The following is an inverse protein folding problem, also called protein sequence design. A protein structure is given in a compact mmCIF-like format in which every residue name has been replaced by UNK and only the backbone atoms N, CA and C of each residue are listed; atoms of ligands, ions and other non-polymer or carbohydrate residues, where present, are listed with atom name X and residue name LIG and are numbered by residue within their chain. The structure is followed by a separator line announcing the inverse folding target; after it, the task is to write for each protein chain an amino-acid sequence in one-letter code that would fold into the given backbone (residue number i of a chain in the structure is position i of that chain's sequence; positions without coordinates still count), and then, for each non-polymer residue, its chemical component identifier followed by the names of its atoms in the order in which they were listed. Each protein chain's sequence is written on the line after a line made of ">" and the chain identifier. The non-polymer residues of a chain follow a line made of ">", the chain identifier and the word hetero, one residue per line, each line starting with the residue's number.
data_IF_498457997939
#
_entry.id   IF_498457997939
#
_cell.length_a   1.000
_cell.length_b   1.000
_cell.length_c   1.000
_cell.angle_alpha   90.00
_cell.angle_beta   90.00
_cell.angle_gamma   90.00
#
_symmetry.space_group_name_H-M   'P 1'
#
loop_
_entity.id
_entity.type
_entity.pdbx_description
1 polymer ?
#
# COMPACT_ATOMS: atom_id res chain seq x y z
N UNK A 1 -8.42 -10.27 -3.58
CA UNK A 1 -8.10 -9.25 -4.38
C UNK A 1 -8.69 -8.19 -4.02
N UNK A 2 -7.53 -7.18 -3.68
CA UNK A 2 -8.32 -5.63 -2.93
C UNK A 2 -9.03 -4.96 -4.24
N UNK A 3 -9.81 -4.32 -3.85
CA UNK A 3 -10.72 -3.07 -4.59
C UNK A 3 -11.34 -3.74 -5.58
N UNK A 4 -12.30 -2.96 -6.31
CA UNK A 4 -13.33 -3.01 -6.85
C UNK A 4 -12.70 -3.20 -8.62
N UNK A 5 -13.10 -4.44 -9.27
CA UNK A 5 -12.85 -4.53 -10.36
C UNK A 5 -13.01 -3.26 -11.40
N UNK A 6 -12.07 -2.77 -12.55
CA UNK A 6 -12.36 -1.81 -13.14
C UNK A 6 -12.18 -2.27 -15.11
N UNK A 7 -11.74 -2.79 -15.03
CA UNK A 7 -11.37 -3.08 -16.44
C UNK A 7 -10.44 -4.97 -16.21
N UNK A 8 -10.51 -5.77 -17.06
CA UNK A 8 -10.24 -7.28 -16.66
C UNK A 8 -9.63 -7.30 -18.79
N UNK A 9 -8.58 -8.04 -19.24
CA UNK A 9 -8.02 -8.01 -20.27
C UNK A 9 -7.44 -10.41 -19.91
N UNK A 10 -7.68 -11.15 -21.12
CA UNK A 10 -7.58 -12.30 -20.91
C UNK A 10 -6.58 -12.72 -22.29
N UNK A 11 -5.79 -13.05 -22.08
CA UNK A 11 -5.06 -13.77 -23.23
C UNK A 11 -4.09 -15.18 -23.07
N UNK A 12 -3.95 -15.70 -23.68
CA UNK A 12 -3.16 -17.40 -23.78
C UNK A 12 -1.57 -17.13 -24.41
N UNK A 13 -0.75 -17.09 -23.35
CA UNK A 13 0.77 -17.62 -23.67
C UNK A 13 0.92 -18.54 -24.61
N UNK A 14 1.95 -18.62 -25.23
CA UNK A 14 2.97 -19.32 -26.06
C UNK A 14 2.74 -21.19 -25.91
N UNK A 15 2.95 -21.40 -24.79
CA UNK A 15 2.64 -22.18 -24.06
C UNK A 15 1.77 -22.71 -23.75
N UNK A 16 0.24 -22.22 -24.35
CA UNK A 16 -0.93 -22.56 -23.80
C UNK A 16 -1.29 -22.16 -22.41
N UNK A 17 -1.22 -21.81 -21.58
CA UNK A 17 -1.17 -21.13 -19.80
C UNK A 17 -1.94 -20.05 -20.37
N UNK A 18 -3.01 -19.67 -19.67
CA UNK A 18 -4.09 -18.68 -19.50
C UNK A 18 -3.89 -17.68 -18.26
N UNK A 19 -4.20 -16.38 -18.72
CA UNK A 19 -3.69 -15.22 -17.66
C UNK A 19 -5.27 -14.40 -17.99
N UNK A 20 -5.24 -13.86 -16.98
CA UNK A 20 -6.24 -12.72 -16.81
C UNK A 20 -5.45 -11.53 -16.10
N UNK A 21 -5.87 -10.53 -16.40
CA UNK A 21 -5.09 -9.03 -15.57
C UNK A 21 -6.62 -8.18 -15.52
N UNK A 22 -6.31 -7.94 -13.87
CA UNK A 22 -7.76 -7.48 -13.28
C UNK A 22 -6.94 -6.34 -13.11
N UNK A 23 -7.36 -4.73 -13.59
CA UNK A 23 -7.44 -3.87 -12.95
C UNK A 23 -8.48 -3.61 -11.77
N UNK A 24 -8.26 -3.35 -10.68
CA UNK A 24 -8.95 -2.36 -9.66
C UNK A 24 -8.68 -1.21 -9.38
N UNK A 25 -9.33 -0.54 -8.71
CA UNK A 25 -9.66 1.21 -8.51
C UNK A 25 -8.82 1.30 -7.47
N UNK A 26 -7.81 0.04 -6.72
CA UNK A 26 -6.69 0.01 -5.64
C UNK A 26 -5.44 -0.59 -6.67
N UNK A 27 -5.34 -1.80 -7.27
CA UNK A 27 -4.26 -2.19 -7.19
C UNK A 27 -4.62 -3.51 -8.78
N UNK A 28 -3.07 -3.79 -9.12
CA UNK A 28 -3.31 -4.73 -10.82
C UNK A 28 -2.53 -6.29 -9.91
N UNK A 29 -4.03 -7.12 -10.79
CA UNK A 29 -3.34 -8.34 -10.84
C UNK A 29 -3.60 -8.99 -11.34
N UNK A 30 -2.79 -10.53 -11.44
CA UNK A 30 -2.51 -11.24 -12.70
C UNK A 30 -2.91 -12.83 -12.57
N UNK A 31 -3.98 -13.46 -12.82
CA UNK A 31 -4.64 -14.45 -12.57
C UNK A 31 -3.80 -15.42 -13.73
N UNK A 32 -3.43 -17.05 -12.99
CA UNK A 32 -3.08 -17.87 -13.46
C UNK A 32 -3.86 -19.08 -12.51
N UNK A 33 -3.97 -19.69 -13.28
CA UNK A 33 -5.24 -20.93 -13.18
C UNK A 33 -5.83 -20.89 -11.58
N UNK A 34 -6.59 -19.52 -11.37
CA UNK A 34 -7.39 -18.77 -10.36
C UNK A 34 -6.10 -18.55 -8.90
N UNK A 35 -4.96 -18.44 -9.05
CA UNK A 35 -4.25 -17.96 -8.38
C UNK A 35 -4.41 -16.28 -8.51
N UNK A 36 -4.44 -15.65 -7.62
CA UNK A 36 -4.43 -13.61 -8.08
C UNK A 36 -2.30 -13.48 -7.42
N UNK A 37 -1.68 -12.68 -8.16
CA UNK A 37 -0.91 -12.48 -7.88
C UNK A 37 -0.92 -10.94 -7.90
N UNK A 38 -0.61 -9.86 -7.23
CA UNK A 38 -0.56 -8.66 -7.01
C UNK A 38 0.89 -8.02 -7.81
N UNK A 39 0.59 -7.24 -8.94
CA UNK A 39 1.52 -6.86 -9.15
C UNK A 39 1.93 -5.47 -9.86
N UNK A 40 1.36 -4.81 -8.80
CA UNK A 40 1.02 -3.66 -8.71
C UNK A 40 2.94 -3.14 -8.32
N UNK A 41 2.59 -1.98 -9.31
CA UNK A 41 4.15 -1.61 -9.42
C UNK A 41 4.34 -0.88 -8.77
N UNK A 42 5.40 -0.85 -7.98
CA UNK A 42 6.57 -0.15 -6.86
C UNK A 42 7.08 1.42 -7.20
N UNK A 43 6.46 2.67 -6.54
CA UNK A 43 6.81 3.75 -7.20
C UNK A 43 8.21 4.16 -6.51
N UNK A 44 8.39 3.85 -5.32
CA UNK A 44 9.71 4.21 -4.68
C UNK A 44 10.11 3.21 -3.55
N UNK A 45 11.26 3.71 -3.13
CA UNK A 45 11.53 2.39 -2.70
C UNK A 45 12.83 3.13 -1.24
N UNK A 46 12.14 3.34 -0.34
CA UNK A 46 13.33 4.40 1.06
C UNK A 46 13.57 3.53 2.09
N UNK A 47 14.91 3.95 2.20
CA UNK A 47 15.49 2.98 3.36
C UNK A 47 15.40 4.04 4.50
N UNK A 48 14.72 3.09 5.79
CA UNK A 48 14.57 4.31 6.96
C UNK A 48 15.09 2.95 8.21
N UNK A 49 15.44 4.14 9.11
CA UNK A 49 15.75 3.94 10.70
C UNK A 49 14.47 3.74 11.85
N UNK A 50 14.56 3.20 12.55
CA UNK A 50 13.23 3.09 13.88
C UNK A 50 12.22 4.61 13.43
N UNK A 51 11.30 3.60 12.19
CA UNK A 51 10.51 4.41 11.54
C UNK A 51 8.78 4.83 12.45
N UNK A 52 9.06 3.64 13.13
CA UNK A 52 7.58 3.01 13.88
C UNK A 52 7.79 3.69 15.34
N UNK A 53 6.37 4.55 15.54
CA UNK A 53 5.93 4.66 16.73
C UNK A 53 4.29 4.37 17.00
N UNK A 54 4.60 3.45 18.13
CA UNK A 54 3.12 2.33 18.67
C UNK A 54 2.92 3.14 20.17
N UNK A 55 1.66 3.01 20.53
CA UNK A 55 1.01 3.72 21.25
C UNK A 55 -0.25 2.62 21.91
N UNK A 56 0.51 1.24 22.15
CA UNK A 56 -0.33 0.66 22.59
C UNK A 56 -1.77 0.09 22.25
N UNK A 57 -1.93 0.76 20.85
CA UNK A 57 -3.12 0.28 20.19
C UNK A 57 -2.55 -0.30 19.03
N UNK A 58 -3.56 -0.74 17.76
CA UNK A 58 -3.41 -1.00 16.42
C UNK A 58 -2.79 -0.21 15.51
N UNK A 59 -3.14 1.03 15.87
CA UNK A 59 -2.60 2.20 15.34
C UNK A 59 -0.90 2.60 15.28
N UNK A 60 0.08 2.58 13.89
CA UNK A 60 1.33 2.94 14.03
C UNK A 60 1.52 3.82 13.69
N UNK A 61 1.80 4.92 14.10
CA UNK A 61 2.74 6.02 13.19
C UNK A 61 3.82 5.87 12.34
N UNK A 62 4.23 6.07 11.38
CA UNK A 62 5.53 5.92 10.15
C UNK A 62 6.10 7.31 9.89
N UNK A 63 7.30 6.95 10.99
CA UNK A 63 7.77 8.63 10.31
C UNK A 63 8.41 8.21 8.77
N UNK A 64 8.56 8.98 8.17
CA UNK A 64 9.04 8.79 6.66
C UNK A 64 9.50 10.45 5.79
N UNK A 65 10.47 11.05 5.79
CA UNK A 65 10.32 12.71 5.28
C UNK A 65 10.09 12.48 3.63
N UNK A 66 9.05 13.22 3.31
CA UNK A 66 8.86 13.42 2.35
C UNK A 66 8.14 12.73 1.02
N UNK A 67 7.62 11.59 2.10
CA UNK A 67 7.26 9.97 1.66
C UNK A 67 5.88 10.21 0.35
N UNK A 68 5.35 11.16 0.09
CA UNK A 68 4.18 11.54 -1.08
C UNK A 68 3.55 10.68 -1.24
N UNK A 69 3.31 10.09 -0.14
CA UNK A 69 1.98 8.99 0.17
C UNK A 69 0.77 9.62 0.30
N UNK A 70 -0.29 9.04 0.00
CA UNK A 70 -1.81 9.67 -0.03
C UNK A 70 -2.16 8.57 1.12
N UNK A 71 -3.54 8.82 1.53
CA UNK A 71 -4.41 7.89 2.35
C UNK A 71 -5.14 7.27 1.58
N UNK A 72 -5.60 5.71 1.35
CA UNK A 72 -5.47 5.06 0.84
C UNK A 72 -4.72 3.62 0.17
N UNK A 73 -2.97 4.55 0.28
CA UNK A 73 -1.63 4.07 -0.90
C UNK A 73 -1.58 3.32 -0.02
N UNK A 74 -0.56 2.12 -0.44
CA UNK A 74 0.00 1.02 0.00
C UNK A 74 1.58 0.59 -0.12
N UNK A 75 1.91 0.15 1.24
CA UNK A 75 3.40 0.15 1.78
C UNK A 75 3.45 -0.77 2.45
N UNK A 76 4.94 -1.48 1.63
CA UNK A 76 5.26 -2.88 2.29
C UNK A 76 6.50 -2.41 2.92
N UNK A 77 6.46 -2.92 4.19
CA UNK A 77 7.76 -2.67 4.83
C UNK A 77 8.54 -4.11 4.84
N UNK A 78 10.01 -3.90 4.72
CA UNK A 78 10.68 -5.58 4.89
C UNK A 78 12.17 -5.14 5.73
N UNK A 79 12.72 -6.30 6.17
CA UNK A 79 14.10 -6.24 6.69
C UNK A 79 13.90 -5.68 8.56
N UNK A 80 13.00 -4.86 8.86
CA UNK A 80 12.47 -4.59 10.38
C UNK A 80 12.07 -5.50 11.32
N UNK A 81 13.14 -4.92 12.35
CA UNK A 81 12.89 -5.91 13.58
C UNK A 81 11.40 -5.74 14.32
N UNK A 82 10.83 -6.28 14.86
CA UNK A 82 9.63 -5.96 15.31
C UNK A 82 9.69 -5.44 16.60
N UNK A 83 8.47 -4.76 16.57
CA UNK A 83 7.98 -3.92 17.47
C UNK A 83 6.85 -3.61 18.68
N UNK A 84 7.02 -3.97 19.78
CA UNK A 84 6.01 -4.16 21.03
C UNK A 84 5.21 -5.25 20.33
N UNK A 85 5.84 -6.41 19.95
CA UNK A 85 5.00 -7.30 19.52
C UNK A 85 4.45 -7.47 18.51
N UNK A 86 4.62 -6.43 17.47
CA UNK A 86 4.06 -6.50 16.19
C UNK A 86 5.20 -6.45 14.93
N UNK A 87 5.32 -7.07 14.65
CA UNK A 87 5.70 -7.33 13.24
C UNK A 87 5.45 -7.03 11.87
N UNK A 88 6.24 -5.37 10.99
CA UNK A 88 5.66 -4.68 10.42
C UNK A 88 6.05 -5.41 8.82
N UNK A 89 6.98 -6.64 9.05
CA UNK A 89 7.36 -7.01 7.45
C UNK A 89 6.68 -7.43 6.71
N UNK A 90 5.63 -6.61 6.15
CA UNK A 90 4.38 -7.00 5.31
C UNK A 90 3.87 -5.70 4.64
N UNK A 91 2.79 -6.04 3.61
CA UNK A 91 1.94 -4.91 3.31
C UNK A 91 0.90 -4.05 4.02
N UNK A 92 0.68 -3.09 4.16
CA UNK A 92 -0.51 -2.20 4.90
C UNK A 92 -1.02 -1.10 3.67
N UNK A 93 -2.21 -0.76 4.33
CA UNK A 93 -2.79 0.33 3.61
C UNK A 93 -2.53 1.55 4.10
N UNK A 94 -2.34 2.88 4.23
CA UNK A 94 -2.00 4.11 4.63
C UNK A 94 -3.82 4.50 4.93
N UNK A 95 -3.64 4.56 6.97
CA UNK A 95 -5.39 4.49 6.65
C UNK A 95 -5.36 6.46 7.06
N UNK A 96 -4.30 7.01 7.13
CA UNK A 96 -4.42 8.47 7.76
C UNK A 96 -2.84 9.10 7.35
N UNK A 97 -2.86 10.53 6.65
CA UNK A 97 -1.52 10.99 6.75
C UNK A 97 -1.82 12.09 7.19
N UNK A 98 -0.77 11.92 8.55
CA UNK A 98 -0.47 13.56 9.38
C UNK A 98 -0.03 14.80 8.53
N UNK A 99 1.08 14.28 8.22
CA UNK A 99 1.95 15.79 7.18
C UNK A 99 3.07 14.85 6.16
N UNK A 100 3.80 15.94 5.43
CA UNK A 100 4.42 15.22 4.34
C UNK A 100 5.53 13.95 4.76
N UNK A 101 5.94 14.30 6.21
CA UNK A 101 6.75 13.40 6.90
C UNK A 101 6.50 12.25 7.86
N UNK A 102 4.95 12.29 7.67
CA UNK A 102 4.41 11.17 9.00
C UNK A 102 3.03 10.77 8.42
N UNK A 103 2.60 9.50 8.19
CA UNK A 103 1.53 8.60 7.95
C UNK A 103 1.56 7.34 9.12
N UNK A 104 -0.26 6.88 9.27
CA UNK A 104 -0.38 6.18 9.78
C UNK A 104 -1.22 4.81 9.16
N UNK A 105 -0.70 3.61 9.50
CA UNK A 105 -1.10 1.82 9.43
C UNK A 105 -1.85 1.71 10.34
N UNK A 106 -2.65 0.78 10.28
CA UNK A 106 -3.09 -0.30 11.22
C UNK A 106 -3.17 -1.87 11.29
N UNK A 107 -2.56 -1.87 12.44
CA UNK A 107 -2.36 -3.29 12.40
C UNK A 107 -3.46 -4.31 12.93
N UNK A 108 -3.41 -5.66 12.84
CA UNK A 108 -4.50 -6.34 13.49
C UNK A 108 -4.29 -6.77 14.56
N UNK A 109 -3.37 -6.19 15.06
CA UNK A 109 -3.10 -6.58 17.01
C UNK A 109 -2.59 -5.53 17.80
N UNK A 110 -3.02 -5.19 18.61
CA UNK A 110 -2.50 -4.10 19.29
C UNK A 110 -1.16 -3.91 20.18
N UNK A 111 -0.44 -3.18 19.80
CA UNK A 111 1.26 -3.07 20.25
C UNK A 111 0.96 -3.28 21.49
N UNK A 112 1.87 -4.17 22.29
CA UNK A 112 2.12 -4.39 23.53
C UNK A 112 2.88 -3.54 24.92
N UNK A 113 2.96 -2.34 23.71
CA UNK A 113 3.89 -0.83 24.59
C UNK A 113 3.78 0.11 23.87
N UNK A 114 4.39 1.22 23.94
CA UNK A 114 4.44 2.64 23.71
C UNK A 114 5.75 2.81 23.44
N UNK A 115 6.35 2.41 22.11
CA UNK A 115 8.11 3.09 21.69
C UNK A 115 7.89 4.38 20.39
N UNK A 116 8.64 5.12 20.95
CA UNK A 116 8.73 6.35 19.82
C UNK A 116 9.94 6.29 19.47
N UNK A 117 9.66 6.03 17.85
CA UNK A 117 10.91 5.53 17.40
C UNK A 117 11.98 4.19 17.20
N UNK A 118 10.67 2.72 17.03
CA UNK A 118 11.71 1.82 16.72
C UNK A 118 11.47 0.56 15.26
N UNK A 119 11.42 -0.52 15.55
CA UNK A 119 11.93 -1.53 14.33
C UNK A 119 13.52 -1.78 13.75
N UNK A 120 14.46 -0.59 13.85
CA UNK A 120 15.41 -0.85 13.56
C UNK A 120 15.41 -0.58 12.11
N UNK A 121 16.16 -0.71 10.98
CA UNK A 121 17.03 -0.03 9.72
C UNK A 121 16.01 -1.27 8.64
N UNK A 122 15.14 -1.16 8.00
CA UNK A 122 14.76 -1.63 6.81
C UNK A 122 14.06 -0.86 5.57
N UNK A 123 13.33 -1.21 4.77
CA UNK A 123 13.15 -0.65 3.76
C UNK A 123 11.30 -0.62 3.68
N UNK A 124 10.99 0.69 3.22
CA UNK A 124 9.45 1.44 2.52
C UNK A 124 9.64 1.02 0.88
N UNK A 125 8.43 0.43 1.25
CA UNK A 125 8.13 -0.12 -0.64
C UNK A 125 6.92 0.57 -0.91
N UNK A 126 6.69 2.00 -1.32
CA UNK A 126 5.73 2.36 -1.45
C UNK A 126 5.03 2.06 -3.13
N UNK A 127 3.76 1.41 -3.28
CA UNK A 127 3.01 1.00 -4.68
C UNK A 127 2.76 2.88 -5.42
N UNK A 128 2.63 2.32 -7.02
CA UNK A 128 1.87 3.10 -7.48
C UNK A 128 0.86 3.87 -6.77
N UNK A 129 -0.05 5.23 -6.48
CA UNK A 129 -1.28 5.54 -6.64
C UNK A 129 -2.36 5.10 -7.86
N UNK A 130 -3.10 4.12 -7.86
CA UNK A 130 -3.90 3.67 -8.57
C UNK A 130 -5.33 4.38 -8.80
N UNK A 131 -5.76 5.44 -9.12
CA UNK A 131 -6.72 6.03 -9.38
C UNK A 131 -7.31 7.16 -8.22
N UNK A 132 -7.27 8.31 -8.41
CA UNK A 132 -7.66 9.36 -7.58
C UNK A 132 -9.02 8.62 -6.68
N UNK A 133 -9.11 9.04 -5.32
CA UNK A 133 -10.20 8.95 -4.53
C UNK A 133 -10.62 9.66 -5.29
N UNK A 134 -12.45 9.22 -5.44
CA UNK A 134 -13.28 9.77 -6.49
C UNK A 134 -14.04 10.89 -5.95
N UNK A 135 -13.57 11.71 -5.53
CA UNK A 135 -14.05 13.11 -5.26
C UNK A 135 -15.34 13.44 -5.94
N UNK A 136 -16.28 14.08 -5.92
CA UNK A 136 -17.61 14.92 -6.58
C UNK A 136 -17.02 15.37 -7.93
N UNK A 137 -15.85 16.14 -7.54
CA UNK A 137 -14.65 17.14 -8.09
C UNK A 137 -14.40 16.44 -9.17
N UNK A 138 -13.87 15.15 -8.75
CA UNK A 138 -12.71 14.36 -10.18
C UNK A 138 -13.42 13.77 -11.16
N UNK A 139 -14.73 13.31 -10.60
CA UNK A 139 -15.91 13.31 -11.89
C UNK A 139 -16.11 13.96 -12.78
N UNK A 140 -16.28 15.26 -12.65
CA UNK A 140 -16.61 16.57 -12.87
C UNK A 140 -15.78 16.80 -13.88
N UNK A 141 -14.19 16.84 -13.41
CA UNK A 141 -12.94 17.48 -14.42
C UNK A 141 -12.57 16.11 -15.10
N UNK A 142 -12.98 14.75 -15.11
CA UNK A 142 -12.91 13.84 -15.97
C UNK A 142 -14.32 14.00 -17.23
N UNK A 143 -15.07 14.32 -16.67
CA UNK A 143 -16.14 14.43 -18.21
C UNK A 143 -15.39 15.65 -19.15
N UNK A 144 -14.64 16.75 -18.45
CA UNK A 144 -14.25 17.96 -19.08
C UNK A 144 -13.29 17.60 -20.15
N UNK A 145 -12.20 16.39 -20.14
CA UNK A 145 -11.23 16.00 -21.19
C UNK A 145 -12.07 15.50 -22.07
N UNK A 146 -13.43 14.56 -21.69
CA UNK A 146 -13.76 13.90 -23.22
C UNK A 146 -14.20 13.98 -23.99
N UNK A 147 -14.64 15.94 -24.03
CA UNK A 147 -15.10 16.51 -24.89
C UNK A 147 -13.63 17.78 -25.69
#
# INVERSE_FOLDING_TARGET
>A
MFGVARDQHAWVALDGTRYDAIGTDRKLYVVEEGLAYDITPIRETQALTNPFTTNATTSVVVTDTSHGAQKGDFVTFDSFSAIDGLDMNKEFEITSVANSDAYVVTTTSAASGSTSGGGGSGNAKYQISIGPELSTSAIVTGKQQML
#
